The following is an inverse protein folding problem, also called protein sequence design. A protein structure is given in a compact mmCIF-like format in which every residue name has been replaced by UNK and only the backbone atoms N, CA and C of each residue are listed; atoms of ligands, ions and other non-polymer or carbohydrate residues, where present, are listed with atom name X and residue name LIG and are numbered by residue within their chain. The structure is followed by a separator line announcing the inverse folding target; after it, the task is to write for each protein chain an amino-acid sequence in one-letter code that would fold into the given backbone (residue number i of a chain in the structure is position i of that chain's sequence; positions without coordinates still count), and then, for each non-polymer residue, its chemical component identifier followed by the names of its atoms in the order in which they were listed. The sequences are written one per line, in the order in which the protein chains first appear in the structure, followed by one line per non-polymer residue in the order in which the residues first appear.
data_IF_578819468220
#
_entry.id   IF_578819468220
#
_cell.length_a   1.000
_cell.length_b   1.000
_cell.length_c   1.000
_cell.angle_alpha   90.00
_cell.angle_beta   90.00
_cell.angle_gamma   90.00
#
_symmetry.space_group_name_H-M   'P 1'
#
loop_
_entity.id
_entity.type
_entity.pdbx_description
1 polymer ?
#
# COMPACT_ATOMS: atom_id res chain seq x y z
N UNK A 1 -16.14 -20.11 18.70
CA UNK A 1 -15.57 -19.63 19.36
C UNK A 1 -14.78 -18.53 18.54
N UNK A 2 -14.51 -17.52 19.31
CA UNK A 2 -13.58 -16.48 18.87
C UNK A 2 -12.53 -17.45 19.22
N UNK A 3 -11.42 -17.64 18.31
CA UNK A 3 -9.59 -17.78 18.54
C UNK A 3 -8.87 -16.76 18.87
N UNK A 4 -8.82 -16.66 20.54
CA UNK A 4 -8.13 -15.49 21.45
C UNK A 4 -6.63 -16.22 21.18
N UNK A 5 -5.29 -15.77 20.61
CA UNK A 5 -4.30 -16.14 20.82
C UNK A 5 -3.55 -14.83 21.45
N UNK A 6 -2.90 -15.45 22.29
CA UNK A 6 -1.67 -14.52 22.66
C UNK A 6 -0.94 -13.48 21.94
N UNK A 7 -0.73 -12.89 22.12
CA UNK A 7 -0.35 -11.60 20.90
C UNK A 7 0.42 -10.65 21.76
N UNK A 8 1.54 -10.00 21.57
CA UNK A 8 2.43 -8.98 22.27
C UNK A 8 2.72 -7.67 21.54
N UNK A 9 2.59 -6.55 21.27
CA UNK A 9 2.77 -5.22 20.91
C UNK A 9 4.12 -5.33 19.98
N UNK A 10 4.43 -5.43 18.85
CA UNK A 10 5.39 -5.85 18.01
C UNK A 10 5.84 -4.24 17.01
N UNK A 11 5.07 -3.20 17.41
CA UNK A 11 5.55 -1.82 16.23
C UNK A 11 6.01 -1.48 15.40
N UNK A 12 5.54 -2.35 13.91
CA UNK A 12 6.01 -2.34 12.86
C UNK A 12 7.00 -3.30 12.64
N UNK A 13 7.19 -4.69 13.57
CA UNK A 13 7.94 -5.59 12.96
C UNK A 13 6.79 -6.55 11.81
N UNK A 14 7.58 -7.47 11.01
CA UNK A 14 6.92 -8.52 10.16
C UNK A 14 5.95 -9.20 10.98
N UNK A 15 4.73 -9.53 10.55
CA UNK A 15 3.67 -10.80 11.32
C UNK A 15 4.04 -11.48 10.39
N UNK A 16 4.09 -12.79 11.31
CA UNK A 16 3.82 -14.37 10.64
C UNK A 16 2.09 -14.24 10.34
N UNK A 17 1.40 -14.93 9.12
CA UNK A 17 0.03 -14.83 9.07
C UNK A 17 -0.63 -15.41 9.58
N UNK A 18 -0.31 -16.19 10.86
CA UNK A 18 -1.24 -16.42 12.10
C UNK A 18 -0.92 -15.54 13.18
N UNK A 19 -0.27 -14.45 13.06
CA UNK A 19 -0.55 -13.37 14.17
C UNK A 19 -1.20 -12.29 13.18
N UNK A 20 -1.90 -12.33 11.74
CA UNK A 20 -2.66 -11.71 11.47
C UNK A 20 -4.18 -11.62 11.81
N UNK A 21 -4.87 -10.90 12.56
CA UNK A 21 -5.98 -10.62 13.18
C UNK A 21 -6.70 -9.91 12.18
N UNK A 22 -8.38 -11.05 12.12
CA UNK A 22 -9.08 -10.62 11.27
C UNK A 22 -9.04 -10.28 9.55
N UNK A 23 -9.53 -9.48 9.11
CA UNK A 23 -9.71 -9.61 7.14
C UNK A 23 -9.63 -10.82 6.81
N UNK A 24 -10.43 -11.69 6.92
CA UNK A 24 -10.83 -13.16 6.48
C UNK A 24 -12.16 -12.54 5.14
N UNK A 25 -12.94 -11.24 5.53
CA UNK A 25 -13.85 -11.24 4.55
C UNK A 25 -12.87 -10.45 3.32
N UNK A 26 -12.06 -9.71 3.83
CA UNK A 26 -10.89 -8.79 2.93
C UNK A 26 -10.17 -10.15 1.94
N UNK A 27 -9.78 -11.06 2.70
CA UNK A 27 -9.05 -12.47 1.47
C UNK A 27 -9.67 -13.05 0.71
N UNK A 28 -10.84 -12.82 1.22
CA UNK A 28 -12.23 -13.80 0.41
C UNK A 28 -12.55 -12.89 -0.95
N UNK A 29 -12.69 -11.65 -0.80
CA UNK A 29 -13.21 -10.92 -1.53
C UNK A 29 -12.00 -10.75 -2.40
N UNK A 30 -10.55 -10.39 -2.12
CA UNK A 30 -9.64 -10.09 -3.36
C UNK A 30 -9.20 -11.98 -3.75
N UNK A 31 -9.51 -12.89 -3.35
CA UNK A 31 -9.43 -13.81 -4.03
C UNK A 31 -10.47 -14.15 -5.06
N UNK A 32 -11.90 -13.87 -4.52
CA UNK A 32 -13.16 -13.92 -5.46
C UNK A 32 -12.48 -13.13 -6.86
N UNK A 33 -11.32 -11.66 -6.60
CA UNK A 33 -11.48 -10.59 -7.55
C UNK A 33 -10.00 -11.54 -8.60
N UNK A 34 -9.50 -12.29 -7.81
CA UNK A 34 -8.18 -12.65 -8.85
C UNK A 34 -8.80 -13.82 -9.83
N UNK A 35 -10.18 -14.49 -9.56
CA UNK A 35 -10.30 -15.34 -10.02
C UNK A 35 -10.39 -14.59 -11.77
N UNK A 36 -11.16 -13.41 -12.03
CA UNK A 36 -11.26 -12.98 -13.55
C UNK A 36 -10.07 -11.95 -13.73
N UNK A 37 -9.96 -11.18 -12.98
CA UNK A 37 -8.49 -9.64 -12.95
C UNK A 37 -7.60 -9.54 -11.57
N UNK A 38 -6.54 -8.88 -12.15
CA UNK A 38 -5.37 -8.44 -11.13
C UNK A 38 -5.84 -7.38 -10.20
N UNK A 39 -5.56 -7.52 -8.73
CA UNK A 39 -5.72 -6.53 -7.64
C UNK A 39 -4.62 -5.08 -7.58
N UNK A 40 -5.45 -3.79 -7.98
CA UNK A 40 -4.84 -2.92 -7.26
C UNK A 40 -4.72 -2.44 -6.06
N UNK A 41 -4.46 -2.40 -4.84
CA UNK A 41 -4.71 -2.78 -3.73
C UNK A 41 -4.12 -1.29 -2.93
N UNK A 42 -5.02 -0.46 -2.44
CA UNK A 42 -5.02 1.18 -2.29
C UNK A 42 -5.30 0.74 -0.96
N UNK A 43 -3.99 0.85 0.00
CA UNK A 43 -4.63 1.60 1.92
C UNK A 43 -3.63 2.69 2.40
N UNK A 44 -4.13 3.81 2.99
CA UNK A 44 -2.94 4.37 3.79
C UNK A 44 -2.11 3.65 4.14
N UNK A 45 -0.76 4.10 4.58
CA UNK A 45 0.24 3.39 5.17
C UNK A 45 0.03 2.85 6.73
N UNK A 46 0.42 1.77 7.44
CA UNK A 46 -0.09 1.05 8.67
C UNK A 46 -1.45 0.33 8.59
N UNK A 47 -2.34 0.43 7.40
CA UNK A 47 -3.62 -0.47 7.49
C UNK A 47 -3.52 -1.81 7.97
N UNK A 48 -1.96 -1.99 7.48
CA UNK A 48 -1.89 -3.80 7.65
C UNK A 48 -1.98 -4.29 6.14
N UNK A 49 -1.32 -3.40 4.97
CA UNK A 49 -1.44 -4.35 3.37
C UNK A 49 -0.52 -5.36 3.62
N UNK A 50 0.71 -5.48 3.67
CA UNK A 50 1.55 -6.52 3.76
C UNK A 50 1.15 -7.43 4.69
N UNK A 51 0.33 -7.24 5.94
CA UNK A 51 -0.17 -8.66 6.63
C UNK A 51 -1.62 -9.16 5.62
N UNK A 52 -2.12 -8.73 5.44
CA UNK A 52 -3.20 -8.53 4.48
C UNK A 52 -2.52 -9.40 2.89
N UNK A 53 -1.60 -9.13 2.35
CA UNK A 53 -1.11 -10.09 0.95
C UNK A 53 -0.64 -11.26 1.38
N UNK A 54 0.15 -11.12 2.82
CA UNK A 54 0.71 -12.80 3.58
C UNK A 54 0.20 -13.43 3.46
N UNK A 55 -1.27 -12.84 4.01
CA UNK A 55 -2.81 -14.07 4.46
C UNK A 55 -3.15 -14.57 3.15
N UNK A 56 -3.20 -13.13 2.11
CA UNK A 56 -4.11 -14.08 1.04
C UNK A 56 -2.83 -15.15 0.24
N UNK A 57 -1.72 -14.52 0.14
CA UNK A 57 -0.50 -15.78 -0.30
C UNK A 57 -0.85 -16.88 0.54
N UNK A 58 -1.05 -17.36 1.73
CA UNK A 58 -1.25 -18.15 2.69
C UNK A 58 -2.28 -19.24 2.20
N UNK A 59 -3.72 -18.52 2.10
CA UNK A 59 -4.96 -19.10 1.52
C UNK A 59 -4.74 -19.55 -0.05
N UNK A 60 -4.24 -18.16 -0.47
CA UNK A 60 -3.92 -19.07 -2.15
C UNK A 60 -3.12 -20.15 -2.06
N UNK A 61 -2.17 -20.63 -1.82
CA UNK A 61 -1.11 -21.79 -1.81
C UNK A 61 -1.70 -22.83 -0.87
N UNK A 62 -2.95 -22.84 0.16
CA UNK A 62 -3.87 -23.58 0.73
C UNK A 62 -4.10 -24.51 -0.55
N UNK A 63 -4.87 -23.51 -1.27
CA UNK A 63 -5.83 -24.04 -2.27
C UNK A 63 -4.93 -25.06 -3.51
N UNK A 64 -5.51 -26.24 -4.24
CA UNK A 64 -5.37 -27.09 -4.89
C UNK A 64 -4.69 -25.74 -6.63
N UNK A 65 -5.67 -25.24 -7.10
CA UNK A 65 -5.54 -24.36 -8.26
C UNK A 65 -4.72 -23.20 -8.59
N UNK A 66 -4.22 -22.72 -7.06
CA UNK A 66 -3.29 -21.26 -6.99
C UNK A 66 -1.69 -21.59 -6.62
N UNK A 67 -0.81 -20.95 -7.09
CA UNK A 67 0.58 -20.84 -7.06
C UNK A 67 1.14 -18.74 -6.38
N UNK A 68 0.85 -18.59 -5.41
CA UNK A 68 0.82 -17.21 -4.64
C UNK A 68 2.43 -17.15 -5.09
N UNK A 69 3.03 -16.25 -5.13
CA UNK A 69 3.93 -15.40 -4.86
C UNK A 69 4.05 -14.07 -4.16
N UNK A 70 4.81 -13.81 -2.99
CA UNK A 70 5.03 -12.26 -2.33
C UNK A 70 6.27 -11.85 -2.83
N UNK A 71 6.58 -11.06 -3.34
CA UNK A 71 7.87 -10.05 -3.11
C UNK A 71 7.46 -8.43 -2.44
N UNK A 72 7.97 -8.41 -1.70
CA UNK A 72 8.60 -7.00 -0.96
C UNK A 72 9.26 -6.47 -2.24
N UNK A 73 8.90 -5.16 -2.52
CA UNK A 73 9.83 -4.36 -4.26
C UNK A 73 10.15 -3.23 -3.26
N UNK A 74 10.03 -2.76 -1.67
CA UNK A 74 11.06 -1.79 -1.15
C UNK A 74 12.35 -1.38 -1.77
N UNK A 75 13.09 -0.77 -1.87
CA UNK A 75 14.51 -0.71 -2.14
C UNK A 75 14.98 -0.93 -3.56
N UNK A 76 14.49 -1.82 -4.02
CA UNK A 76 14.46 -1.82 -5.64
C UNK A 76 14.89 -0.36 -6.64
N UNK A 77 15.76 0.09 -7.67
CA UNK A 77 15.36 1.02 -8.39
C UNK A 77 15.77 0.87 -9.80
N UNK A 78 15.58 -0.20 -10.33
CA UNK A 78 15.70 -0.64 -11.31
C UNK A 78 14.80 -2.12 -12.25
N UNK A 79 13.86 -2.30 -13.03
CA UNK A 79 13.38 -3.85 -13.45
C UNK A 79 14.14 -4.56 -13.77
N UNK A 80 15.59 -4.30 -13.96
CA UNK A 80 16.58 -6.11 -13.95
C UNK A 80 16.44 -5.80 -12.22
N UNK A 81 17.00 -5.72 -11.39
CA UNK A 81 16.82 -5.88 -9.72
C UNK A 81 15.00 -6.26 -9.18
N UNK A 82 13.75 -6.16 -10.28
CA UNK A 82 12.72 -6.72 -10.12
C UNK A 82 13.08 -7.71 -10.64
N UNK A 83 13.50 -8.35 -11.96
CA UNK A 83 13.17 -9.38 -12.36
C UNK A 83 14.40 -10.46 -11.96
N UNK A 84 15.02 -10.10 -11.90
CA UNK A 84 16.38 -10.73 -10.74
C UNK A 84 15.60 -11.53 -9.30
N UNK A 85 14.94 -10.30 -8.60
CA UNK A 85 14.41 -10.39 -7.29
C UNK A 85 12.91 -11.74 -7.26
N UNK A 86 12.36 -11.49 -8.45
CA UNK A 86 10.89 -12.31 -9.35
C UNK A 86 11.72 -13.63 -9.37
N UNK A 87 12.74 -14.03 -10.42
CA UNK A 87 13.98 -14.77 -10.71
C UNK A 87 14.27 -16.16 -9.87
N UNK A 88 14.96 -15.32 -8.94
CA UNK A 88 15.16 -15.98 -7.69
C UNK A 88 14.38 -16.69 -6.59
N UNK A 89 13.25 -15.90 -6.54
CA UNK A 89 11.94 -16.08 -5.63
C UNK A 89 11.28 -17.26 -6.37
N UNK A 90 11.23 -17.56 -7.24
CA UNK A 90 10.80 -18.82 -8.41
C UNK A 90 11.90 -19.90 -8.53
N UNK A 91 12.69 -19.82 -8.19
CA UNK A 91 13.79 -20.95 -8.22
C UNK A 91 13.99 -21.23 -6.91
N UNK A 92 14.14 -20.27 -5.60
CA UNK A 92 13.92 -20.93 -4.66
C UNK A 92 13.04 -21.96 -4.07
N UNK A 93 11.50 -21.49 -4.98
CA UNK A 93 10.30 -22.13 -4.45
C UNK A 93 9.90 -23.04 -5.21
N UNK A 94 11.06 -23.75 -6.20
CA UNK A 94 10.63 -24.45 -7.10
C UNK A 94 9.90 -24.46 -7.91
N UNK A 95 9.37 -23.18 -8.46
CA UNK A 95 8.34 -23.01 -9.33
C UNK A 95 8.27 -23.56 -10.65
N UNK A 96 9.89 -23.42 -10.88
CA UNK A 96 10.91 -23.54 -12.16
C UNK A 96 11.95 -24.26 -11.97
N UNK A 97 11.84 -25.70 -12.84
CA UNK A 97 12.95 -26.73 -12.55
C UNK A 97 14.33 -26.16 -12.39
N UNK A 98 15.33 -26.17 -12.34
CA UNK A 98 16.82 -26.29 -12.09
C UNK A 98 17.34 -26.25 -13.76
N UNK A 99 16.76 -26.69 -13.92
CA UNK A 99 17.11 -27.45 -15.84
C UNK A 99 16.68 -26.25 -16.49
N UNK A 100 15.48 -26.21 -16.18
CA UNK A 100 14.65 -24.89 -17.38
C UNK A 100 15.76 -23.17 -17.06
N UNK A 101 15.71 -23.43 -15.54
CA UNK A 101 16.47 -22.20 -14.42
C UNK A 101 18.00 -22.04 -15.62
N UNK A 102 18.63 -23.22 -15.56
CA UNK A 102 19.73 -23.13 -16.39
C UNK A 102 20.04 -22.76 -18.08
N UNK A 103 18.60 -23.20 -18.39
CA UNK A 103 18.41 -22.82 -20.05
C UNK A 103 18.14 -21.76 -20.16
N UNK A 104 16.83 -20.65 -19.43
CA UNK A 104 17.08 -19.69 -19.33
C UNK A 104 18.28 -18.86 -19.02
N UNK A 105 18.83 -18.96 -17.93
CA UNK A 105 20.40 -18.55 -18.01
C UNK A 105 21.44 -18.35 -19.01
N UNK A 106 21.42 -19.59 -20.09
CA UNK A 106 22.44 -19.47 -20.95
C UNK A 106 21.57 -18.81 -22.04
N UNK A 107 20.61 -18.77 -22.31
CA UNK A 107 20.02 -17.87 -23.57
C UNK A 107 19.96 -16.30 -23.01
N UNK A 108 19.89 -15.95 -21.67
CA UNK A 108 20.25 -14.74 -21.54
C UNK A 108 21.26 -14.25 -21.47
N UNK A 109 22.65 -14.99 -21.18
CA UNK A 109 24.30 -14.89 -21.05
C UNK A 109 24.54 -14.67 -22.42
N UNK A 110 23.62 -15.72 -23.43
CA UNK A 110 24.16 -15.47 -25.02
C UNK A 110 23.44 -14.15 -25.50
N UNK A 111 22.51 -13.50 -25.06
CA UNK A 111 21.37 -12.45 -25.21
C UNK A 111 22.98 -11.05 -24.57
N UNK A 112 23.38 -11.34 -23.59
CA UNK A 112 23.86 -10.01 -23.10
C UNK A 112 25.47 -10.18 -23.57
N UNK A 113 25.99 -10.86 -24.43
CA UNK A 113 27.50 -11.38 -24.69
C UNK A 113 26.94 -10.65 -25.93
N UNK A 114 25.73 -10.42 -26.85
CA UNK A 114 25.79 -10.30 -27.77
C UNK A 114 25.42 -8.66 -27.55
N UNK A 115 25.08 -8.26 -26.91
CA UNK A 115 25.21 -6.75 -26.53
C UNK A 115 26.00 -6.41 -25.96
N UNK A 116 26.84 -6.78 -25.57
CA UNK A 116 28.40 -6.15 -24.68
C UNK A 116 29.14 -6.30 -26.21
N UNK A 117 28.80 -7.01 -27.54
CA UNK A 117 29.75 -6.65 -28.82
C UNK A 117 29.06 -5.84 -29.79
N UNK A 118 28.73 -4.99 -29.57
CA UNK A 118 27.99 -3.57 -29.91
C UNK A 118 28.77 -2.55 -29.46
N UNK A 119 29.48 -1.50 -30.27
CA UNK A 119 30.74 -0.85 -29.85
C UNK A 119 30.03 0.75 -29.34
N UNK A 120 30.68 1.39 -28.69
CA UNK A 120 30.64 2.42 -27.68
C UNK A 120 29.73 3.63 -27.96
N UNK A 121 29.83 4.05 -29.29
CA UNK A 121 29.43 5.07 -29.67
C UNK A 121 27.57 5.41 -30.26
N UNK A 122 27.20 4.32 -30.22
CA UNK A 122 25.68 4.37 -30.50
C UNK A 122 25.15 3.61 -28.75
N UNK A 123 25.62 3.72 -28.05
CA UNK A 123 25.01 3.05 -27.22
C UNK A 123 24.43 3.44 -26.40
N UNK A 124 24.02 5.18 -25.97
CA UNK A 124 23.18 5.24 -25.05
C UNK A 124 21.63 5.35 -25.13
N UNK A 125 21.37 5.32 -26.14
CA UNK A 125 19.89 5.64 -26.47
C UNK A 125 19.64 4.15 -27.05
N UNK A 126 20.55 3.30 -28.00
CA UNK A 126 20.15 1.72 -28.16
C UNK A 126 20.51 0.52 -26.84
N UNK A 127 21.48 0.91 -26.13
CA UNK A 127 20.92 0.35 -24.39
C UNK A 127 19.90 0.40 -23.91
N UNK A 128 19.25 1.52 -24.12
CA UNK A 128 17.98 1.60 -23.13
C UNK A 128 17.09 0.82 -23.82
N UNK A 129 16.42 1.02 -24.60
CA UNK A 129 15.75 -0.27 -25.98
C UNK A 129 15.80 -1.54 -25.93
N UNK A 130 17.61 -1.99 -25.92
CA UNK A 130 17.47 -3.34 -25.84
C UNK A 130 17.54 -3.97 -24.27
N UNK A 131 17.86 -3.17 -23.31
CA UNK A 131 17.66 -3.39 -21.69
C UNK A 131 16.23 -3.77 -21.52
N UNK A 132 15.83 -2.92 -22.02
CA UNK A 132 14.12 -3.35 -22.10
C UNK A 132 13.66 -4.28 -22.34
N UNK A 133 14.05 -4.48 -23.73
CA UNK A 133 13.70 -6.05 -24.34
C UNK A 133 14.27 -7.38 -23.67
N UNK A 134 15.00 -7.42 -22.75
CA UNK A 134 15.93 -8.08 -22.10
C UNK A 134 15.39 -8.58 -21.28
N UNK A 135 14.93 -7.69 -20.28
CA UNK A 135 14.31 -8.19 -18.99
C UNK A 135 12.78 -8.32 -19.40
N UNK A 136 12.61 -7.50 -19.95
CA UNK A 136 10.91 -7.96 -20.86
C UNK A 136 10.81 -9.37 -21.05
N UNK A 137 11.43 -9.79 -22.19
CA UNK A 137 11.78 -10.84 -22.55
C UNK A 137 12.09 -11.89 -21.25
N UNK A 138 12.65 -12.03 -20.66
CA UNK A 138 13.12 -12.82 -19.34
C UNK A 138 11.99 -12.74 -18.45
N UNK A 139 11.10 -11.56 -18.23
CA UNK A 139 9.50 -11.75 -16.81
C UNK A 139 8.84 -12.60 -17.92
N UNK A 140 8.80 -12.46 -19.90
CA UNK A 140 7.84 -13.78 -20.00
C UNK A 140 7.99 -15.04 -20.12
N UNK A 141 9.31 -15.19 -19.94
CA UNK A 141 10.14 -16.28 -20.45
C UNK A 141 9.63 -17.47 -18.90
N UNK A 142 10.13 -16.43 -17.80
CA UNK A 142 10.10 -17.18 -16.25
C UNK A 142 8.75 -17.11 -15.91
N UNK A 143 7.87 -16.57 -16.28
CA UNK A 143 6.71 -16.62 -16.23
C UNK A 143 5.63 -17.92 -16.85
N UNK A 144 6.07 -18.11 -18.24
CA UNK A 144 5.61 -19.05 -18.96
C UNK A 144 6.35 -20.60 -18.43
N UNK A 145 7.66 -20.24 -18.32
CA UNK A 145 7.88 -21.64 -17.79
C UNK A 145 7.51 -21.96 -16.23
N UNK A 146 6.73 -21.05 -15.58
CA UNK A 146 6.37 -21.14 -14.13
C UNK A 146 4.91 -21.73 -14.49
N UNK A 147 4.07 -21.57 -15.44
CA UNK A 147 2.25 -21.96 -15.69
C UNK A 147 2.74 -23.46 -16.13
N UNK A 148 3.86 -23.74 -17.64
CA UNK A 148 4.09 -24.97 -17.79
C UNK A 148 4.32 -26.20 -16.75
N UNK A 149 4.98 -25.86 -16.27
CA UNK A 149 5.84 -26.52 -14.68
C UNK A 149 4.52 -26.87 -13.96
N UNK A 150 3.58 -25.53 -13.69
CA UNK A 150 2.73 -25.82 -12.94
C UNK A 150 1.34 -26.01 -13.46
N UNK A 151 0.92 -26.98 -14.17
CA UNK A 151 -0.47 -27.13 -15.19
C UNK A 151 -1.63 -27.12 -14.15
N UNK A 152 -2.41 -26.07 -14.79
CA UNK A 152 -3.57 -26.50 -13.69
C UNK A 152 -3.98 -25.56 -12.65
N UNK A 153 -2.63 -24.87 -12.32
CA UNK A 153 -2.71 -23.81 -11.61
C UNK A 153 -2.51 -22.11 -11.95
N UNK A 154 -3.45 -21.11 -10.92
CA UNK A 154 -3.19 -20.11 -11.73
C UNK A 154 -2.03 -19.07 -10.57
N UNK A 155 -1.01 -18.48 -11.31
CA UNK A 155 -0.19 -17.82 -9.98
C UNK A 155 -0.85 -16.25 -10.29
N UNK A 156 -0.11 -16.23 -8.93
CA UNK A 156 -0.70 -14.93 -8.36
C UNK A 156 0.72 -14.04 -7.84
N UNK A 157 1.02 -13.27 -8.53
CA UNK A 157 2.39 -12.73 -8.03
C UNK A 157 1.93 -11.23 -7.07
N UNK A 158 2.33 -11.30 -5.89
CA UNK A 158 1.79 -9.90 -5.12
C UNK A 158 3.36 -8.94 -5.04
N UNK A 159 3.30 -8.03 -5.57
CA UNK A 159 4.57 -6.51 -5.29
C UNK A 159 3.49 -5.71 -4.37
N UNK A 160 4.75 -6.14 -3.26
CA UNK A 160 4.40 -4.62 -1.78
C UNK A 160 5.22 -3.81 -2.31
N UNK A 161 4.63 -2.76 -1.97
CA UNK A 161 5.16 -1.32 -2.32
C UNK A 161 5.67 -0.82 -3.40
N UNK A 162 5.02 -1.42 -4.32
CA UNK A 162 5.26 -1.68 -6.58
C UNK A 162 4.87 0.19 -6.50
N UNK A 163 4.39 1.04 -5.66
CA UNK A 163 4.26 2.23 -6.24
C UNK A 163 5.87 3.17 -5.96
N UNK A 164 6.40 2.96 -5.02
CA UNK A 164 7.46 2.76 -4.29
C UNK A 164 8.91 2.59 -5.12
N UNK A 165 8.46 1.43 -5.76
CA UNK A 165 9.46 1.00 -7.18
C UNK A 165 9.69 1.60 -7.80
N UNK A 166 8.19 1.99 -8.39
CA UNK A 166 7.99 3.15 -9.50
C UNK A 166 8.86 4.68 -9.72
N UNK A 167 8.74 5.03 -8.48
CA UNK A 167 8.80 5.94 -8.08
C UNK A 167 10.76 6.27 -7.72
N UNK A 168 11.35 5.07 -7.20
CA UNK A 168 12.87 4.99 -7.00
C UNK A 168 13.47 4.37 -8.54
N UNK A 169 12.88 4.08 -9.41
CA UNK A 169 13.41 3.64 -10.90
C UNK A 169 13.84 4.98 -11.61
N UNK A 170 15.59 5.32 -11.54
CA UNK A 170 15.92 6.18 -12.08
C UNK A 170 15.53 7.12 -13.20
N UNK A 171 15.27 5.88 -14.19
CA UNK A 171 14.58 6.45 -15.83
C UNK A 171 13.11 6.06 -15.71
N UNK A 172 12.71 7.16 -15.52
CA UNK A 172 10.94 7.48 -15.22
C UNK A 172 10.11 6.47 -16.51
N UNK A 173 11.02 6.49 -17.73
CA UNK A 173 10.78 6.11 -18.71
C UNK A 173 10.29 4.31 -18.65
N UNK A 174 11.67 3.95 -18.05
CA UNK A 174 11.21 2.52 -17.71
C UNK A 174 10.20 2.36 -16.58
N UNK A 175 9.81 3.25 -15.60
CA UNK A 175 8.43 2.91 -14.84
C UNK A 175 7.23 2.65 -15.77
N UNK A 176 7.15 3.87 -16.52
CA UNK A 176 6.22 3.65 -17.79
C UNK A 176 6.18 2.17 -18.27
N UNK A 177 7.27 1.49 -19.13
CA UNK A 177 7.20 0.76 -19.82
C UNK A 177 7.00 -0.11 -18.89
N UNK A 178 7.56 -0.64 -17.79
CA UNK A 178 6.94 -1.67 -17.12
C UNK A 178 5.83 -2.39 -16.65
N UNK A 179 5.01 -0.58 -16.26
CA UNK A 179 3.43 -0.85 -16.06
C UNK A 179 2.58 -1.55 -17.81
N UNK A 180 3.02 -0.53 -18.83
CA UNK A 180 2.77 -1.31 -20.01
C UNK A 180 3.33 -2.88 -20.18
N UNK A 181 4.20 -3.08 -20.15
CA UNK A 181 4.43 -4.88 -19.96
C UNK A 181 4.03 -5.36 -19.52
N UNK A 182 3.84 -4.92 -17.84
CA UNK A 182 3.06 -6.17 -16.85
C UNK A 182 1.15 -5.94 -17.11
N UNK A 183 1.04 -4.69 -17.77
CA UNK A 183 -0.51 -4.89 -18.61
C UNK A 183 -0.59 -5.69 -19.65
N UNK A 184 0.76 -5.63 -20.65
CA UNK A 184 0.87 -6.66 -22.12
C UNK A 184 0.70 -8.04 -21.63
N UNK A 185 1.28 -8.72 -20.84
CA UNK A 185 1.59 -10.46 -20.12
C UNK A 185 0.05 -10.33 -19.92
N UNK A 186 -0.30 -10.00 -18.77
CA UNK A 186 -1.52 -9.85 -18.84
C UNK A 186 -2.98 -10.10 -19.62
N UNK A 187 -2.57 -9.36 -20.83
CA UNK A 187 -3.06 -10.11 -22.17
C UNK A 187 -2.76 -10.79 -23.05
N UNK A 188 -1.85 -11.01 -22.75
CA UNK A 188 -0.89 -12.10 -23.54
C UNK A 188 -1.42 -13.73 -23.43
N UNK A 189 -2.13 -14.26 -24.42
CA UNK A 189 -2.65 -15.32 -24.67
C UNK A 189 -2.42 -16.16 -24.24
N UNK A 190 -1.13 -16.90 -23.87
CA UNK A 190 -0.30 -17.70 -22.95
C UNK A 190 -1.00 -17.45 -21.45
N UNK A 191 -0.84 -16.04 -21.08
CA UNK A 191 -1.09 -16.21 -19.73
C UNK A 191 -2.35 -15.24 -19.17
N UNK A 192 -3.09 -14.69 -19.96
CA UNK A 192 -4.21 -14.09 -19.53
C UNK A 192 -5.18 -14.52 -18.79
N UNK A 193 -5.18 -16.44 -18.76
CA UNK A 193 -6.49 -16.74 -17.92
C UNK A 193 -5.02 -17.32 -16.86
N UNK A 194 -3.52 -17.38 -16.96
CA UNK A 194 -3.20 -18.19 -15.25
C UNK A 194 -2.16 -17.02 -14.90
N UNK A 195 -1.47 -15.61 -15.16
CA UNK A 195 -1.46 -14.91 -14.42
C UNK A 195 -1.63 -13.69 -13.68
N UNK A 196 -1.70 -13.40 -12.57
CA UNK A 196 -2.69 -11.93 -12.07
C UNK A 196 -1.45 -11.71 -10.95
N UNK A 197 -1.73 -10.51 -10.69
CA UNK A 197 -0.88 -9.05 -10.28
C UNK A 197 -1.47 -8.65 -9.29
N UNK A 198 -1.17 -8.34 -7.78
CA UNK A 198 -1.79 -7.55 -6.48
C UNK A 198 -0.86 -6.49 -7.45
N UNK A 199 -0.58 -5.47 -6.86
CA UNK A 199 0.08 -4.06 -6.90
C UNK A 199 -0.60 -3.60 -5.39
N UNK A 200 0.66 -2.79 -4.71
CA UNK A 200 0.55 -2.40 -3.08
C UNK A 200 1.25 -1.45 -3.29
N UNK A 201 0.65 -0.06 -2.56
CA UNK A 201 1.82 0.83 -2.35
C UNK A 201 1.21 2.01 -1.35
N UNK A 202 2.12 2.22 -0.29
CA UNK A 202 1.70 3.57 0.69
C UNK A 202 1.29 4.88 0.01
N UNK A 203 1.93 5.06 -1.15
CA UNK A 203 1.60 6.23 -1.82
C UNK A 203 0.41 5.51 -2.83
N UNK A 204 -0.14 6.48 -3.06
CA UNK A 204 -1.38 6.15 -4.16
C UNK A 204 -0.83 6.18 -5.38
N UNK A 205 -0.88 5.06 -6.34
CA UNK A 205 -0.32 4.60 -7.34
C UNK A 205 -0.51 5.66 -8.26
N UNK A 206 -2.01 6.38 -8.38
CA UNK A 206 -2.38 6.95 -8.99
C UNK A 206 -1.69 8.84 -9.54
N UNK A 207 -1.04 9.02 -7.58
CA UNK A 207 -0.03 10.08 -7.63
C UNK A 207 0.93 9.87 -8.25
N UNK A 208 2.04 8.52 -8.30
CA UNK A 208 3.04 8.79 -9.25
C UNK A 208 2.72 8.06 -10.74
N UNK A 209 1.83 7.59 -11.16
CA UNK A 209 1.61 7.76 -12.26
C UNK A 209 0.78 8.69 -13.09
N UNK A 210 0.04 10.00 -11.73
CA UNK A 210 0.23 11.13 -12.50
C UNK A 210 1.77 11.79 -12.58
N UNK A 211 2.54 12.08 -11.88
CA UNK A 211 3.90 12.49 -11.80
C UNK A 211 4.55 11.81 -13.20
N UNK A 212 3.95 10.48 -13.59
CA UNK A 212 4.87 9.95 -14.93
C UNK A 212 4.55 10.58 -15.96
N UNK A 213 3.21 11.02 -16.00
CA UNK A 213 1.98 11.69 -17.05
C UNK A 213 2.62 12.77 -17.25
N UNK A 214 2.80 13.69 -16.29
CA UNK A 214 3.87 14.81 -16.90
C UNK A 214 5.22 14.84 -17.79
N UNK A 215 5.12 14.06 -17.69
CA UNK A 215 6.90 13.53 -18.82
C UNK A 215 5.93 13.31 -20.02
N UNK A 216 4.85 14.09 -20.48
CA UNK A 216 4.18 13.44 -22.00
C UNK A 216 3.91 12.27 -23.24
N UNK A 217 4.40 10.99 -22.00
CA UNK A 217 4.75 10.11 -23.07
C UNK A 217 3.36 9.47 -22.51
N UNK A 218 1.73 9.01 -24.43
CA UNK A 218 1.17 8.96 -24.09
C UNK A 218 0.99 7.32 -23.90
N UNK A 219 0.94 7.09 -22.54
CA UNK A 219 0.16 5.22 -22.17
C UNK A 219 -0.90 5.56 -21.63
N UNK A 220 -1.62 5.93 -22.04
CA UNK A 220 -3.14 5.77 -21.75
C UNK A 220 -3.67 5.87 -20.31
N UNK A 221 -4.35 4.66 -19.93
CA UNK A 221 -4.77 4.02 -18.43
C UNK A 221 -4.07 3.17 -18.15
N UNK A 222 -3.08 2.90 -17.63
CA UNK A 222 -2.10 1.68 -17.07
C UNK A 222 -2.82 0.63 -16.61
N UNK A 223 -3.59 0.90 -15.75
CA UNK A 223 -4.11 0.53 -14.36
C UNK A 223 -5.58 0.12 -15.11
N UNK A 224 -6.26 0.03 -16.12
CA UNK A 224 -7.31 -0.39 -16.41
C UNK A 224 -8.26 -1.60 -15.89
N UNK A 225 -6.92 -2.44 -16.37
CA UNK A 225 -7.21 -4.01 -16.24
C UNK A 225 -7.04 -4.59 -14.98
N UNK A 226 -7.01 -3.79 -13.97
CA UNK A 226 -6.89 -4.30 -12.26
C UNK A 226 -8.08 -3.77 -11.74
N UNK A 227 -9.05 -4.27 -10.94
CA UNK A 227 -9.92 -3.99 -10.06
C UNK A 227 -8.87 -2.93 -8.74
N UNK A 228 -9.75 -2.04 -8.69
CA UNK A 228 -8.72 -0.76 -7.24
C UNK A 228 -10.13 -1.52 -6.08
N UNK A 229 -9.28 -1.80 -4.88
CA UNK A 229 -9.24 -2.77 -3.98
C UNK A 229 -8.86 -1.62 -2.41
N UNK A 230 -10.00 -1.03 -2.08
CA UNK A 230 -9.88 0.02 -0.81
C UNK A 230 -9.57 -0.84 0.25
N UNK A 231 -8.57 -1.57 0.73
CA UNK A 231 -8.13 -1.84 2.08
C UNK A 231 -8.95 -0.60 3.41
N UNK A 232 -9.86 -0.75 4.19
CA UNK A 232 -9.97 0.41 5.25
C UNK A 232 -9.37 -0.48 6.01
N UNK A 233 -9.74 0.39 7.53
CA UNK A 233 -9.77 -0.29 9.10
C UNK A 233 -9.74 -1.52 9.42
N UNK A 234 -9.76 -2.35 10.42
CA UNK A 234 -10.52 -3.10 11.05
C UNK A 234 -11.70 -2.84 10.84
N UNK A 235 -12.70 -4.15 10.89
CA UNK A 235 -14.23 -4.09 11.70
C UNK A 235 -14.18 -4.05 12.97
N UNK A 236 -15.19 -3.43 13.42
CA UNK A 236 -15.29 -3.30 14.85
C UNK A 236 -14.73 -4.44 15.51
N UNK A 237 -15.31 -5.84 15.07
CA UNK A 237 -15.41 -7.21 15.86
C UNK A 237 -13.91 -7.49 15.55
N UNK A 238 -12.87 -7.26 14.34
CA UNK A 238 -11.81 -7.60 14.29
C UNK A 238 -10.73 -7.25 15.38
N UNK A 239 -11.01 -5.40 15.13
CA UNK A 239 -10.00 -4.52 15.96
C UNK A 239 -10.23 -5.13 17.95
N UNK A 240 -11.49 -5.33 18.35
CA UNK A 240 -11.63 -5.99 19.37
C UNK A 240 -11.25 -7.32 19.68
N UNK A 241 -11.19 -8.10 18.89
CA UNK A 241 -10.37 -9.11 18.85
C UNK A 241 -8.90 -9.06 19.02
N UNK A 242 -8.56 -8.27 18.38
CA UNK A 242 -7.01 -7.54 18.31
C UNK A 242 -6.73 -7.57 19.40
N UNK A 243 -7.64 -6.65 20.25
CA UNK A 243 -7.42 -5.95 21.58
C UNK A 243 -7.43 -6.76 22.44
N UNK A 244 -8.60 -8.24 22.71
CA UNK A 244 -8.24 -9.34 23.47
C UNK A 244 -6.95 -10.15 22.80
N UNK A 245 -6.59 -10.46 21.60
CA UNK A 245 -5.55 -11.25 21.58
C UNK A 245 -4.41 -10.13 22.32
N UNK A 246 -4.25 -8.94 22.11
CA UNK A 246 -3.19 -8.19 23.21
C UNK A 246 -2.96 -8.13 24.30
N UNK A 247 -4.27 -8.30 25.25
CA UNK A 247 -4.68 -8.14 26.37
C UNK A 247 -4.20 -9.23 27.23
N UNK A 248 -4.95 -10.75 26.48
CA UNK A 248 -4.00 -12.08 26.80
C UNK A 248 -2.66 -12.02 26.60
N UNK A 249 -1.82 -11.71 25.59
CA UNK A 249 -0.86 -12.12 25.18
C UNK A 249 0.04 -11.12 26.56
N UNK A 250 -0.12 -10.03 26.66
CA UNK A 250 0.64 -9.16 27.70
C UNK A 250 0.22 -9.11 28.84
N UNK A 251 -0.40 -10.33 29.77
CA UNK A 251 -1.21 -10.72 30.74
C UNK A 251 -1.96 -9.55 31.40
N UNK A 252 -2.94 -8.47 30.75
CA UNK A 252 -3.07 -7.74 31.72
C UNK A 252 -4.70 -7.67 31.15
N UNK A 253 -5.42 -6.73 32.53
CA UNK A 253 -6.99 -6.88 32.90
C UNK A 253 -7.45 -5.52 32.27
N UNK A 254 -7.49 -5.59 31.03
CA UNK A 254 -8.27 -4.51 30.35
C UNK A 254 -9.33 -4.88 30.21
N UNK A 255 -10.98 -4.05 30.77
CA UNK A 255 -12.46 -4.47 30.22
C UNK A 255 -12.31 -4.13 28.86
N UNK A 256 -14.05 -4.74 28.26
CA UNK A 256 -14.26 -4.98 27.41
C UNK A 256 -14.44 -3.55 26.88
N UNK A 257 -15.22 -2.73 27.94
CA UNK A 257 -15.34 -1.30 27.35
C UNK A 257 -14.26 -0.59 27.41
N UNK A 258 -12.79 -0.55 28.12
CA UNK A 258 -11.54 0.12 27.85
C UNK A 258 -10.64 -0.40 26.16
N UNK A 259 -11.46 -1.44 26.05
CA UNK A 259 -11.16 -2.23 24.55
C UNK A 259 -11.73 -1.15 23.44
N UNK A 260 -13.13 -1.43 23.92
CA UNK A 260 -13.97 -0.13 22.83
C UNK A 260 -13.21 1.08 22.55
N UNK A 261 -13.11 1.75 23.31
CA UNK A 261 -12.44 2.72 23.78
C UNK A 261 -11.17 3.03 23.11
N UNK A 262 -9.88 2.04 23.14
CA UNK A 262 -8.85 2.01 22.12
C UNK A 262 -9.12 2.00 20.73
N UNK A 263 -10.15 0.88 20.75
CA UNK A 263 -10.81 0.48 19.17
C UNK A 263 -11.21 1.88 18.51
N UNK A 264 -12.02 2.84 19.56
CA UNK A 264 -12.36 4.42 18.59
C UNK A 264 -10.92 5.30 18.47
N UNK A 265 -10.74 5.18 19.64
CA UNK A 265 -8.89 6.06 19.52
C UNK A 265 -8.74 5.92 18.65
N UNK A 266 -8.13 4.74 18.06
CA UNK A 266 -7.28 4.54 17.06
C UNK A 266 -7.63 4.19 15.86
N UNK A 267 -8.97 4.62 15.54
CA UNK A 267 -10.23 4.07 14.26
C UNK A 267 -9.77 2.37 13.62
N UNK A 268 -10.05 1.88 14.86
CA UNK A 268 -9.41 0.58 14.27
C UNK A 268 -8.29 0.37 13.46
N UNK A 269 -7.50 1.08 13.65
CA UNK A 269 -5.96 1.05 12.42
C UNK A 269 -5.34 -0.14 13.65
N UNK A 270 -5.18 -1.20 12.70
CA UNK A 270 -4.46 -2.16 13.69
C UNK A 270 -2.91 -1.61 14.43
N UNK A 271 -2.16 -1.01 13.17
CA UNK A 271 -1.04 -0.37 13.84
C UNK A 271 -1.27 0.82 14.87
N UNK A 272 -1.76 1.47 15.21
CA UNK A 272 -2.25 2.20 15.70
C UNK A 272 -3.04 1.46 17.34
N UNK A 273 -3.84 0.71 17.55
CA UNK A 273 -3.92 -0.63 18.35
C UNK A 273 -2.62 -1.15 19.48
N UNK A 274 -1.84 -1.84 18.37
CA UNK A 274 -0.51 -1.97 18.90
C UNK A 274 0.27 -0.90 19.12
N UNK A 275 0.46 0.24 18.72
CA UNK A 275 0.67 1.04 18.92
C UNK A 275 1.14 1.60 20.52
N UNK A 276 -0.47 1.57 20.71
CA UNK A 276 -1.23 2.04 22.06
C UNK A 276 -0.83 1.45 22.74
N UNK A 277 -0.94 -0.51 22.77
CA UNK A 277 -0.85 -1.30 23.61
C UNK A 277 0.67 -1.02 24.07
N UNK A 278 1.79 -0.96 23.23
CA UNK A 278 3.03 -0.73 23.11
C UNK A 278 3.54 -0.19 24.23
N UNK A 279 2.70 1.15 24.53
CA UNK A 279 3.03 2.05 25.59
C UNK A 279 2.45 2.20 26.96
N UNK A 280 1.16 0.98 27.28
CA UNK A 280 0.91 0.98 28.79
C UNK A 280 1.09 -0.31 29.06
N UNK A 281 1.67 -1.96 27.90
CA UNK A 281 2.00 -3.36 28.12
C UNK A 281 2.42 -3.28 29.56
N UNK A 282 3.04 -2.63 30.26
CA UNK A 282 3.64 -2.74 31.65
C UNK A 282 2.86 -2.11 32.38
N UNK A 283 2.20 -1.62 32.80
CA UNK A 283 1.03 -1.03 33.68
C UNK A 283 0.61 -2.08 34.61
N UNK A 284 0.82 -1.46 35.88
CA UNK A 284 0.03 -3.10 36.60
C UNK A 284 -1.34 -3.09 37.09
N UNK A 285 -2.10 -1.79 36.33
CA UNK A 285 -3.31 -1.55 36.36
C UNK A 285 -4.15 -0.57 35.50
N UNK A 286 -4.71 -0.88 34.22
CA UNK A 286 -4.93 -0.09 33.29
C UNK A 286 -6.46 0.37 33.65
N UNK A 287 -6.62 1.36 33.66
CA UNK A 287 -7.46 2.39 33.72
C UNK A 287 -7.75 3.29 32.33
N UNK A 288 -9.13 4.05 32.39
CA UNK A 288 -9.01 5.00 31.48
C UNK A 288 -8.18 6.33 31.61
N UNK A 289 -7.79 6.57 32.30
CA UNK A 289 -6.83 7.80 32.55
C UNK A 289 -5.66 7.25 31.85
N UNK A 290 -4.57 5.69 32.69
CA UNK A 290 -3.54 5.72 31.75
C UNK A 290 -3.47 5.32 30.33
N UNK A 291 -4.98 4.74 29.76
CA UNK A 291 -5.39 4.90 28.20
C UNK A 291 -5.13 6.12 27.99
N UNK A 292 -5.48 7.39 28.13
CA UNK A 292 -5.83 8.49 27.35
C UNK A 292 -4.34 9.42 28.05
N UNK A 293 -3.39 9.28 28.80
CA UNK A 293 -2.20 9.26 28.98
C UNK A 293 -1.68 8.80 27.73
N UNK A 294 -1.39 7.44 27.50
CA UNK A 294 -0.70 6.65 26.64
C UNK A 294 -1.27 7.42 25.11
N UNK A 295 -2.46 7.57 25.13
CA UNK A 295 -2.74 8.10 23.82
C UNK A 295 -2.52 9.39 23.04
N UNK A 296 -2.02 10.08 24.40
CA UNK A 296 -1.41 11.57 24.14
C UNK A 296 -0.44 11.44 23.70
N UNK A 297 0.18 10.97 24.65
CA UNK A 297 2.29 10.11 24.47
C UNK A 297 2.19 9.51 22.63
N UNK A 298 1.37 8.99 22.42
CA UNK A 298 0.90 8.96 20.85
C UNK A 298 1.26 9.41 19.82
N UNK A 299 0.42 10.48 20.27
CA UNK A 299 0.66 11.74 19.41
C UNK A 299 1.11 12.82 19.43
N UNK A 300 1.86 12.60 20.78
CA UNK A 300 2.89 14.07 20.97
C UNK A 300 4.57 13.23 20.91
N UNK A 301 4.30 12.23 19.88
CA UNK A 301 5.66 11.24 19.92
C UNK A 301 6.70 11.93 18.97
N UNK A 302 7.26 13.06 19.75
CA UNK A 302 8.59 13.51 18.46
C UNK A 302 9.48 12.33 18.14
N UNK A 303 9.86 11.14 18.54
CA UNK A 303 10.48 10.34 17.87
C UNK A 303 10.26 9.80 16.44
N UNK A 304 8.82 10.37 16.46
CA UNK A 304 8.10 9.40 15.25
C UNK A 304 7.97 7.89 14.90
N UNK A 305 8.46 7.38 16.43
CA UNK A 305 7.52 5.95 16.56
C UNK A 305 6.07 5.78 16.01
N UNK A 306 5.38 6.44 15.64
CA UNK A 306 3.68 6.48 15.38
C UNK A 306 3.84 6.87 13.52
N UNK A 307 5.05 7.34 13.31
CA UNK A 307 4.52 7.63 11.81
C UNK A 307 3.85 8.57 11.63
N UNK A 308 3.05 9.43 11.92
CA UNK A 308 2.30 10.19 11.93
C UNK A 308 2.74 11.61 10.85
N UNK A 309 4.26 11.73 10.81
CA UNK A 309 4.84 12.93 10.19
C UNK A 309 4.69 12.37 8.84
N UNK A 310 4.54 10.90 8.05
CA UNK A 310 4.75 10.79 6.43
C UNK A 310 3.57 11.29 5.90
N UNK A 311 2.26 11.51 6.68
CA UNK A 311 1.30 12.19 6.35
C UNK A 311 1.29 13.62 5.87
N UNK A 312 2.21 13.90 6.79
CA UNK A 312 2.10 15.73 6.37
C UNK A 312 3.54 16.10 5.73
N UNK A 313 4.77 15.10 5.20
CA UNK A 313 6.00 14.93 4.59
C UNK A 313 5.12 14.60 3.24
N UNK A 314 4.19 13.82 2.74
CA UNK A 314 3.76 13.24 1.49
C UNK A 314 2.70 14.74 0.67
N UNK A 315 2.43 15.39 1.23
CA UNK A 315 1.54 16.39 1.36
C UNK A 315 2.93 17.85 0.73
N UNK A 316 3.70 17.61 1.38
CA UNK A 316 5.10 18.82 0.90
C UNK A 316 5.81 17.86 -0.01
N UNK A 317 5.58 16.26 -0.28
CA UNK A 317 6.38 16.08 -1.47
C UNK A 317 5.75 16.01 -2.68
N UNK A 318 4.52 15.78 -2.77
CA UNK A 318 3.39 15.68 -3.91
C UNK A 318 2.34 16.66 -4.37
N UNK A 319 2.19 17.28 -3.36
CA UNK A 319 1.06 18.38 -3.69
C UNK A 319 1.44 19.32 -4.62
N UNK A 320 0.33 19.97 -5.62
CA UNK A 320 0.94 20.64 -6.27
C UNK A 320 0.75 22.55 -5.46
N UNK A 321 -0.45 22.14 -4.73
CA UNK A 321 -0.81 23.46 -3.71
C UNK A 321 -1.00 23.09 -2.31
N UNK A 322 0.54 22.46 -1.92
CA UNK A 322 0.16 22.08 -0.69
C UNK A 322 0.21 22.81 0.29
N UNK A 323 0.43 24.41 0.18
CA UNK A 323 0.39 25.86 0.95
C UNK A 323 -1.61 25.24 2.10
N UNK A 324 -2.28 25.40 0.57
CA UNK A 324 -3.99 25.04 0.59
C UNK A 324 -3.78 23.99 1.07
N UNK A 325 -3.55 22.93 0.90
CA UNK A 325 -3.95 21.65 1.44
C UNK A 325 -3.65 21.46 2.68
N UNK A 326 -2.62 22.11 2.99
CA UNK A 326 -2.38 22.04 4.67
C UNK A 326 -3.26 23.19 5.57
N UNK A 327 -3.10 24.30 4.83
CA UNK A 327 -4.55 25.30 5.65
C UNK A 327 -6.03 24.44 5.64
N UNK A 328 -6.11 23.96 4.25
CA UNK A 328 -7.18 22.90 4.85
C UNK A 328 -7.68 21.75 5.64
N UNK A 329 -6.69 21.27 5.85
CA UNK A 329 -6.52 20.35 7.52
C UNK A 329 -6.58 20.82 8.41
N UNK A 330 -5.60 21.76 8.62
CA UNK A 330 -5.30 22.81 9.74
C UNK A 330 -7.18 23.45 9.94
N UNK A 331 -7.35 23.92 9.28
CA UNK A 331 -8.91 24.43 9.46
C UNK A 331 -9.96 22.95 9.84
N UNK A 332 -9.59 22.03 9.55
CA UNK A 332 -10.81 21.11 9.84
C UNK A 332 -10.40 20.20 10.65
N UNK A 333 -9.12 20.15 11.30
CA UNK A 333 -8.69 19.67 12.40
C UNK A 333 -9.15 20.74 13.61
N UNK A 334 -9.63 21.74 13.99
CA UNK A 334 -9.94 22.51 14.79
C UNK A 334 -11.94 22.10 14.57
N UNK A 335 -12.57 21.84 13.55
CA UNK A 335 -13.58 21.90 13.86
C UNK A 335 -14.41 20.31 14.25
N UNK A 336 -15.35 20.75 14.77
CA UNK A 336 -16.56 19.46 15.20
C UNK A 336 -17.34 18.85 14.78
N UNK A 337 -16.90 18.46 13.10
CA UNK A 337 -18.06 17.79 12.59
C UNK A 337 -17.71 17.87 10.77
N UNK A 338 -18.58 17.85 9.94
CA UNK A 338 -19.15 18.35 9.11
C UNK A 338 -18.60 19.75 8.68
N UNK A 339 -17.85 19.79 8.02
CA UNK A 339 -17.74 21.69 7.13
C UNK A 339 -18.14 21.76 5.54
N UNK A 340 -18.83 22.71 5.49
CA UNK A 340 -19.35 23.08 4.00
C UNK A 340 -18.40 23.25 3.31
N UNK A 341 -18.00 23.61 2.06
CA UNK A 341 -17.04 23.70 1.19
C UNK A 341 -17.03 25.52 1.02
N UNK A 342 -17.90 26.09 1.13
CA UNK A 342 -18.26 27.58 1.61
C UNK A 342 -17.62 28.25 3.05
N UNK A 343 -17.80 26.99 3.54
CA UNK A 343 -17.08 27.72 5.06
C UNK A 343 -15.78 27.20 5.31
N UNK A 344 -15.49 26.01 4.59
CA UNK A 344 -13.70 25.98 3.99
C UNK A 344 -12.96 27.20 3.60
N UNK A 345 -14.06 27.71 2.40
CA UNK A 345 -13.19 28.91 1.58
C UNK A 345 -13.21 29.70 2.51
N UNK A 346 -14.20 29.82 2.92
CA UNK A 346 -13.61 31.23 4.11
C UNK A 346 -12.93 31.48 5.00
N UNK A 347 -12.65 30.27 5.50
CA UNK A 347 -11.53 30.00 6.63
C UNK A 347 -10.14 30.15 6.23
N UNK A 348 -10.04 29.67 4.75
CA UNK A 348 -8.81 29.33 4.47
C UNK A 348 -8.63 30.80 3.84
N UNK A 349 -9.28 31.40 3.02
CA UNK A 349 -9.36 32.50 2.56
C UNK A 349 -8.83 33.57 3.81
N UNK A 350 -9.20 33.76 4.78
CA UNK A 350 -9.16 34.46 5.56
C UNK A 350 -7.43 34.58 6.24
N UNK A 351 -7.02 33.65 6.26
CA UNK A 351 -5.45 33.22 6.25
C UNK A 351 -4.39 33.06 5.49
N UNK A 352 -5.23 32.87 4.01
CA UNK A 352 -4.48 32.52 2.61
C UNK A 352 -5.02 33.43 1.47
N UNK A 353 -4.94 33.99 1.27
CA UNK A 353 -5.58 34.33 -0.02
C UNK A 353 -5.67 33.60 -1.12
N UNK A 354 -6.53 32.90 -1.60
CA UNK A 354 -6.68 31.53 -2.17
C UNK A 354 -8.01 31.73 -3.21
N UNK A 355 -7.66 31.02 -4.74
CA UNK A 355 -8.71 30.90 -5.51
C UNK A 355 -9.87 29.74 -5.13
N UNK A 356 -10.54 30.13 -5.32
CA UNK A 356 -11.93 28.95 -5.07
C UNK A 356 -11.38 27.70 -5.62
N UNK A 357 -11.16 27.85 -7.04
CA UNK A 357 -10.99 26.58 -7.72
C UNK A 357 -9.98 25.66 -7.14
N UNK A 358 -8.91 26.36 -7.15
CA UNK A 358 -7.79 25.86 -6.47
C UNK A 358 -8.08 25.11 -5.25
N UNK A 359 -8.87 25.89 -4.56
CA UNK A 359 -8.85 25.19 -3.15
C UNK A 359 -10.26 23.88 -3.47
N UNK A 360 -10.89 23.73 -3.98
CA UNK A 360 -11.66 22.82 -4.31
C UNK A 360 -10.89 21.62 -4.90
N UNK A 361 -10.05 22.19 -5.62
CA UNK A 361 -9.66 20.48 -6.51
C UNK A 361 -8.30 20.19 -5.41
N UNK A 362 -7.89 21.24 -4.11
CA UNK A 362 -7.06 20.37 -3.40
C UNK A 362 -7.69 19.28 -2.31
N UNK A 363 -9.46 20.03 -1.81
CA UNK A 363 -10.13 19.58 -0.93
C UNK A 363 -10.27 18.08 -1.79
N UNK A 364 -10.61 17.73 -2.92
CA UNK A 364 -11.24 17.14 -3.62
C UNK A 364 -9.39 15.72 -4.02
N UNK A 365 -8.56 16.22 -3.84
CA UNK A 365 -7.07 15.90 -3.69
C UNK A 365 -7.00 14.96 -2.33
N UNK A 366 -7.07 15.63 -1.21
CA UNK A 366 -7.23 15.01 0.14
C UNK A 366 -8.14 14.54 0.24
N UNK A 367 -9.64 14.52 -0.15
CA UNK A 367 -10.51 13.60 0.01
C UNK A 367 -10.41 12.14 -1.26
N UNK A 368 -9.25 11.90 -2.25
CA UNK A 368 -9.01 10.99 -3.20
C UNK A 368 -7.84 10.57 -2.35
N UNK A 369 -7.00 10.88 -1.69
CA UNK A 369 -5.89 10.55 -1.02
C UNK A 369 -6.55 9.99 0.22
N UNK A 370 -7.32 10.05 0.91
CA UNK A 370 -8.32 9.36 1.90
C UNK A 370 -7.66 10.04 3.25
N UNK A 371 -7.31 11.77 3.28
CA UNK A 371 -7.12 12.32 4.79
C UNK A 371 -9.04 12.88 4.97
N UNK A 372 -9.31 12.76 4.16
CA UNK A 372 -10.87 13.65 3.95
C UNK A 372 -12.01 12.35 3.71
N UNK A 373 -12.95 12.57 4.28
CA UNK A 373 -14.65 12.09 3.77
C UNK A 373 -15.31 13.22 3.51
N UNK A 374 -16.09 13.26 2.18
CA UNK A 374 -16.71 13.86 1.59
C UNK A 374 -18.11 13.34 1.29
N UNK A 375 -19.37 14.22 1.70
CA UNK A 375 -20.39 14.28 1.80
C UNK A 375 -21.34 15.13 0.69
N UNK A 376 -22.38 14.69 0.02
CA UNK A 376 -23.33 16.19 -1.08
C UNK A 376 -24.19 15.95 -0.29
N UNK A 377 -24.71 17.40 0.61
CA UNK A 377 -26.01 17.52 0.44
C UNK A 377 -26.59 19.04 -0.23
N UNK A 378 -27.76 19.60 0.21
CA UNK A 378 -28.63 20.47 -0.81
C UNK A 378 -28.01 21.84 -0.84
N UNK A 379 -26.82 22.38 -0.01
CA UNK A 379 -26.34 23.70 -0.04
C UNK A 379 -24.54 22.99 -0.54
N UNK A 380 -24.28 22.24 -1.19
CA UNK A 380 -22.99 21.14 -1.79
C UNK A 380 -22.60 20.21 -1.15
N UNK A 381 -20.82 20.18 -0.84
CA UNK A 381 -20.17 19.59 -0.86
C UNK A 381 -19.56 19.85 0.81
N UNK A 382 -19.50 18.42 1.89
CA UNK A 382 -19.08 18.78 3.38
C UNK A 382 -18.50 17.92 3.11
N UNK A 383 -16.95 18.25 4.51
CA UNK A 383 -15.67 17.78 4.33
C UNK A 383 -15.30 17.25 5.68
N UNK A 384 -14.66 15.82 6.01
CA UNK A 384 -14.25 16.36 7.14
C UNK A 384 -13.14 14.89 7.45
N UNK A 385 -12.14 14.96 8.55
CA UNK A 385 -11.21 14.32 8.68
C UNK A 385 -12.08 12.82 8.24
N UNK A 386 -10.89 12.03 7.75
CA UNK A 386 -11.42 10.09 7.57
C UNK A 386 -11.27 9.79 8.69
N UNK A 387 -10.33 10.08 9.39
CA UNK A 387 -9.48 9.71 10.36
C UNK A 387 -9.31 10.25 12.21
N UNK A 388 -10.08 10.22 12.94
CA UNK A 388 -10.11 10.68 13.90
C UNK A 388 -8.87 10.70 14.66
N UNK A 389 -8.19 9.62 14.89
CA UNK A 389 -6.77 9.71 15.16
C UNK A 389 -5.86 10.63 14.17
N UNK A 390 -5.66 10.54 13.01
CA UNK A 390 -5.29 11.79 12.25
C UNK A 390 -5.58 13.14 12.40
N UNK A 391 -6.94 13.24 12.66
CA UNK A 391 -7.15 14.65 12.98
C UNK A 391 -6.89 14.87 14.20
N UNK A 392 -6.74 14.34 15.56
CA UNK A 392 -5.67 14.76 16.93
C UNK A 392 -4.67 14.73 16.68
N UNK A 393 -3.97 14.11 16.00
CA UNK A 393 -2.59 14.36 15.84
C UNK A 393 -2.12 15.55 15.18
N UNK A 394 -3.06 15.77 14.21
CA UNK A 394 -2.97 17.52 13.47
C UNK A 394 -3.03 18.60 14.61
N UNK A 395 -3.88 18.51 15.33
CA UNK A 395 -4.70 19.39 16.11
C UNK A 395 -3.36 19.18 17.07
N UNK A 396 -2.69 18.67 17.68
CA UNK A 396 -1.73 18.77 18.73
C UNK A 396 -0.20 19.06 17.85
N UNK A 397 0.34 19.03 16.29
CA UNK A 397 1.58 19.10 16.08
C UNK A 397 1.86 20.09 14.75
N UNK A 398 0.24 20.42 14.06
CA UNK A 398 0.41 21.05 13.04
C UNK A 398 -0.36 22.20 12.90
N UNK A 399 -1.31 22.16 13.70
CA UNK A 399 -2.26 23.39 13.92
C UNK A 399 -1.92 24.92 14.57
N UNK A 400 -1.87 25.65 13.56
CA UNK A 400 -1.39 27.05 14.43
C UNK A 400 -2.88 28.45 14.09
#
# INVERSE_FOLDING_TARGET
MENIKPLTPSTGSVLTPEQVIGREDDVKKIIDILEKQGVCLNAVRRFGKSSLLLKVKNVLNGMPNYMAVYLDVEGLSSCDSLIGKLYNEFKNRGLVKESTIKKIDIVFNKLLDRFKKLGIASLLEIELNEREQFWEKKLETILIAAIEENPGKKLIICLDEFSILLDSIENKRESILLIGILRALVHNENLKNHVRFIYCGSIGIDLVIAELKKLKVNFGKPLNHMHPYELEPLSKEDALLLCKCFNNGCNLDVSDDLMDKICVLCDNIPYYIDGLYSLFRYEPIVNVDIIDVAYKKMLDDSNGKFEFDHFYERIKSHYPEKKISLHLLNVLSKESGWVSESKMFELVNAKLEVDRYLLIDEAERLWKDKYLRRESGDEGRYYKFKYQVLKDWWEVNKSY
#
